data_IF_176327637227
#
_entry.id   IF_176327637227
#
_cell.length_a   1.000
_cell.length_b   1.000
_cell.length_c   1.000
_cell.angle_alpha   90.00
_cell.angle_beta   90.00
_cell.angle_gamma   90.00
#
_symmetry.space_group_name_H-M   'P 1'
#
loop_
_entity.id
_entity.type
_entity.pdbx_description
1 polymer ?
#
# COMPACT_ATOMS: atom_id res chain seq x y z
N UNK A 1 -9.95 -30.54 18.37
CA UNK A 1 -10.61 -29.44 19.43
C UNK A 1 -11.64 -28.38 18.68
N UNK A 2 -13.04 -28.37 18.76
CA UNK A 2 -13.74 -27.49 18.22
C UNK A 2 -13.70 -26.29 19.71
N UNK A 3 -13.05 -25.01 19.80
CA UNK A 3 -13.37 -24.34 20.51
C UNK A 3 -14.05 -23.14 20.76
N UNK A 4 -15.51 -23.36 21.16
CA UNK A 4 -16.51 -22.12 21.17
C UNK A 4 -16.23 -21.45 22.34
N UNK A 5 -15.53 -20.58 21.98
CA UNK A 5 -14.98 -19.24 23.04
C UNK A 5 -15.85 -18.12 23.19
N UNK A 6 -16.61 -18.17 24.38
CA UNK A 6 -17.83 -17.07 24.33
C UNK A 6 -17.13 -16.40 25.47
N UNK A 7 -16.75 -14.86 25.01
CA UNK A 7 -16.35 -13.92 26.46
C UNK A 7 -15.20 -14.29 26.89
N UNK A 8 -14.12 -14.62 26.39
CA UNK A 8 -12.56 -14.72 27.24
C UNK A 8 -11.83 -13.07 27.21
N UNK A 9 -11.32 -12.89 28.02
CA UNK A 9 -10.35 -11.71 28.17
C UNK A 9 -9.03 -12.12 28.19
N UNK A 10 -7.88 -11.92 27.84
CA UNK A 10 -6.31 -13.05 27.30
C UNK A 10 -5.83 -11.91 27.48
N UNK A 11 -5.01 -11.68 28.41
CA UNK A 11 -3.75 -11.02 28.58
C UNK A 11 -2.69 -11.29 28.86
N UNK A 12 -2.20 -11.31 27.41
CA UNK A 12 -0.28 -11.64 27.39
C UNK A 12 -0.43 -13.31 26.77
N UNK A 13 -1.21 -13.86 26.89
CA UNK A 13 -1.42 -15.07 25.99
C UNK A 13 -0.32 -15.44 24.80
N UNK A 14 0.85 -16.23 24.90
CA UNK A 14 1.54 -16.76 23.87
C UNK A 14 1.31 -18.03 23.46
N UNK A 15 1.14 -18.21 22.20
CA UNK A 15 0.41 -19.02 21.55
C UNK A 15 1.71 -19.75 20.45
N UNK A 16 2.42 -20.98 20.45
CA UNK A 16 3.39 -21.46 19.38
C UNK A 16 2.58 -22.33 18.61
N UNK A 17 2.47 -22.62 17.45
CA UNK A 17 2.45 -23.66 16.51
C UNK A 17 0.69 -24.53 17.04
N UNK A 18 0.32 -23.30 17.65
CA UNK A 18 -1.66 -23.42 17.69
C UNK A 18 -2.27 -24.21 16.36
N UNK A 19 -2.91 -24.88 16.27
CA UNK A 19 -4.48 -25.23 14.68
C UNK A 19 -5.53 -24.78 15.63
N UNK A 20 -6.15 -24.83 14.79
CA UNK A 20 -7.67 -24.36 15.22
C UNK A 20 -8.31 -24.36 13.74
N UNK A 21 -9.27 -25.53 13.91
CA UNK A 21 -10.54 -25.58 13.01
C UNK A 21 -12.25 -25.38 13.57
N UNK A 22 -12.52 -24.84 12.85
CA UNK A 22 -13.90 -24.22 12.80
C UNK A 22 -14.37 -23.82 14.32
N UNK A 23 -13.27 -22.93 14.83
CA UNK A 23 -13.42 -22.39 16.31
C UNK A 23 -14.28 -20.77 15.96
N UNK A 24 -15.44 -20.64 17.02
CA UNK A 24 -16.20 -19.64 17.23
C UNK A 24 -15.92 -18.69 18.25
N UNK A 25 -15.50 -17.80 17.82
CA UNK A 25 -15.38 -16.80 18.90
C UNK A 25 -16.09 -15.42 18.89
N UNK A 26 -16.71 -14.73 19.48
CA UNK A 26 -17.63 -13.98 20.65
C UNK A 26 -17.32 -13.30 21.48
N UNK A 27 -17.22 -11.62 21.21
CA UNK A 27 -16.66 -10.58 22.56
C UNK A 27 -15.49 -11.28 23.22
N UNK A 28 -14.45 -11.73 22.19
CA UNK A 28 -13.44 -11.86 22.84
C UNK A 28 -12.27 -10.60 23.01
N UNK A 29 -11.65 -10.48 24.22
CA UNK A 29 -10.98 -9.16 24.39
C UNK A 29 -9.19 -9.91 24.47
N UNK A 30 -8.72 -9.73 23.73
CA UNK A 30 -7.23 -9.97 23.50
C UNK A 30 -6.14 -8.85 23.53
N UNK A 31 -5.17 -8.41 24.85
CA UNK A 31 -4.05 -7.54 25.36
C UNK A 31 -3.01 -8.36 25.25
N UNK A 32 -1.88 -7.82 24.79
CA UNK A 32 -0.29 -8.61 24.64
C UNK A 32 -0.34 -9.83 24.01
N UNK A 33 -0.74 -10.20 23.10
CA UNK A 33 -1.14 -11.90 23.03
C UNK A 33 0.48 -12.08 21.74
N UNK A 34 1.14 -13.01 21.67
CA UNK A 34 1.98 -13.08 20.94
C UNK A 34 1.57 -14.28 20.22
N UNK A 35 1.59 -14.66 19.00
CA UNK A 35 1.21 -15.82 18.22
C UNK A 35 2.77 -16.21 17.24
N UNK A 36 2.95 -17.43 17.25
CA UNK A 36 3.81 -17.76 16.40
C UNK A 36 3.34 -19.27 15.26
N UNK A 37 3.19 -19.01 14.19
CA UNK A 37 3.10 -20.14 13.57
C UNK A 37 1.41 -20.79 13.31
N UNK A 38 1.01 -20.10 14.10
CA UNK A 38 -0.55 -20.25 14.16
C UNK A 38 -1.32 -20.67 13.00
N UNK A 39 -2.47 -21.74 13.00
CA UNK A 39 -2.80 -22.55 11.91
C UNK A 39 -4.02 -22.22 11.93
N UNK A 40 -5.26 -21.70 11.41
CA UNK A 40 -6.45 -21.48 11.79
C UNK A 40 -7.51 -21.74 10.13
N UNK A 41 -8.26 -22.90 10.24
CA UNK A 41 -9.07 -22.92 9.38
C UNK A 41 -10.93 -23.09 9.54
N UNK A 42 -11.25 -22.42 8.90
CA UNK A 42 -12.92 -21.83 9.30
C UNK A 42 -13.33 -21.45 10.45
N UNK A 43 -12.57 -20.33 10.71
CA UNK A 43 -12.93 -19.90 12.13
C UNK A 43 -14.01 -18.62 12.05
N UNK A 44 -14.86 -18.29 12.97
CA UNK A 44 -15.81 -17.25 12.98
C UNK A 44 -15.70 -16.47 14.56
N UNK A 45 -15.51 -14.62 14.03
CA UNK A 45 -14.77 -14.12 15.31
C UNK A 45 -15.86 -13.32 15.13
N UNK A 46 -16.59 -12.96 15.95
CA UNK A 46 -17.85 -11.63 15.79
C UNK A 46 -17.55 -10.78 17.32
N UNK A 47 -17.24 -9.42 17.14
CA UNK A 47 -17.18 -8.38 18.36
C UNK A 47 -15.63 -8.68 18.77
N UNK A 48 -14.81 -9.10 18.24
CA UNK A 48 -13.29 -9.32 19.16
C UNK A 48 -12.94 -8.13 19.39
N UNK A 49 -11.78 -7.94 20.19
CA UNK A 49 -11.25 -6.87 20.58
C UNK A 49 -9.63 -7.16 20.50
N UNK A 50 -8.68 -6.46 19.48
CA UNK A 50 -7.64 -7.12 19.74
C UNK A 50 -6.08 -5.29 20.14
N UNK A 51 -5.37 -5.55 20.92
CA UNK A 51 -4.66 -4.30 21.54
C UNK A 51 -3.01 -4.91 21.70
N UNK A 52 -2.26 -4.26 20.72
CA UNK A 52 -0.88 -4.57 20.58
C UNK A 52 -0.70 -6.14 20.45
N UNK A 53 -1.17 -7.07 19.58
CA UNK A 53 -0.92 -8.47 19.28
C UNK A 53 -0.08 -8.18 18.49
N UNK A 54 0.94 -9.53 18.42
CA UNK A 54 1.97 -9.64 17.86
C UNK A 54 1.68 -11.28 16.99
N UNK A 55 1.92 -11.32 15.80
CA UNK A 55 1.72 -12.26 14.58
C UNK A 55 2.64 -12.78 13.80
N UNK A 56 3.03 -14.15 13.76
CA UNK A 56 4.24 -13.94 13.21
C UNK A 56 4.02 -15.88 12.40
N UNK A 57 3.83 -15.41 10.95
CA UNK A 57 4.15 -16.48 10.55
C UNK A 57 2.69 -17.23 10.46
N UNK A 58 1.62 -16.58 10.57
CA UNK A 58 0.23 -16.67 10.91
C UNK A 58 -0.41 -17.79 9.66
N UNK A 59 -0.67 -18.99 9.33
CA UNK A 59 -1.78 -19.12 8.25
C UNK A 59 -3.37 -19.28 8.23
N UNK A 60 -4.04 -18.56 7.59
CA UNK A 60 -6.03 -18.30 8.21
C UNK A 60 -6.54 -18.90 6.36
N UNK A 61 -7.31 -19.94 6.62
CA UNK A 61 -8.38 -20.08 5.58
C UNK A 61 -9.68 -20.20 5.78
N UNK A 62 -10.62 -19.25 5.39
CA UNK A 62 -12.01 -19.29 5.48
C UNK A 62 -11.71 -19.07 6.71
N UNK A 63 -11.61 -18.16 7.02
CA UNK A 63 -11.86 -16.94 8.41
C UNK A 63 -12.86 -16.37 8.20
N UNK A 64 -14.17 -16.00 9.01
CA UNK A 64 -15.14 -15.05 8.75
C UNK A 64 -14.78 -14.01 10.34
N UNK A 65 -14.85 -12.44 10.26
CA UNK A 65 -14.88 -11.85 10.89
C UNK A 65 -15.90 -10.28 10.71
N UNK A 66 -16.46 -10.26 12.02
CA UNK A 66 -17.48 -9.50 11.73
C UNK A 66 -17.51 -8.39 13.04
N UNK A 67 -17.06 -6.98 13.24
CA UNK A 67 -17.18 -6.10 13.98
C UNK A 67 -15.73 -6.15 14.52
N UNK A 68 -14.89 -6.29 14.32
CA UNK A 68 -13.23 -6.77 15.36
C UNK A 68 -13.15 -5.18 15.34
N UNK A 69 -12.37 -5.27 16.37
CA UNK A 69 -11.52 -3.42 16.51
C UNK A 69 -9.84 -4.35 16.98
N UNK A 70 -9.44 -3.77 16.04
CA UNK A 70 -7.45 -3.69 16.55
C UNK A 70 -6.86 -2.37 16.24
N UNK A 71 -6.06 -2.70 17.52
CA UNK A 71 -5.71 -0.97 17.88
C UNK A 71 -3.81 -1.58 17.91
N UNK A 72 -2.71 -1.30 17.16
CA UNK A 72 -1.46 -1.50 17.49
C UNK A 72 -0.91 -2.89 17.40
N UNK A 73 -1.52 -3.54 15.96
CA UNK A 73 -1.07 -5.17 16.04
C UNK A 73 0.05 -5.02 15.11
N UNK A 74 0.92 -5.67 15.23
CA UNK A 74 1.75 -6.20 14.08
C UNK A 74 1.82 -7.60 13.92
N UNK A 75 2.04 -7.83 12.38
CA UNK A 75 2.01 -8.72 11.76
C UNK A 75 3.04 -8.69 10.88
N UNK A 76 3.83 -10.21 10.60
CA UNK A 76 4.87 -10.72 9.56
C UNK A 76 4.87 -12.28 9.13
N UNK A 77 4.86 -12.04 7.83
CA UNK A 77 4.92 -13.38 6.66
C UNK A 77 3.63 -13.94 7.27
N UNK A 78 2.39 -13.09 7.28
CA UNK A 78 0.76 -14.10 7.72
C UNK A 78 0.32 -14.26 5.99
N UNK A 79 -0.35 -15.48 5.83
CA UNK A 79 -0.92 -15.77 4.65
C UNK A 79 -2.07 -16.11 4.96
N UNK A 80 -3.06 -15.40 4.13
CA UNK A 80 -5.16 -15.44 4.14
C UNK A 80 -5.58 -15.91 3.15
N UNK A 81 -6.60 -16.77 2.90
CA UNK A 81 -7.02 -17.53 1.89
C UNK A 81 -8.28 -17.44 2.43
N UNK A 82 -9.28 -16.57 1.62
CA UNK A 82 -11.00 -16.84 1.52
C UNK A 82 -11.32 -16.39 2.83
N UNK A 83 -10.92 -15.37 3.21
CA UNK A 83 -11.51 -14.39 4.17
C UNK A 83 -12.60 -13.54 4.15
N UNK A 84 -13.18 -13.51 4.85
CA UNK A 84 -14.68 -12.19 4.50
C UNK A 84 -14.45 -11.82 6.13
N UNK A 85 -14.77 -10.35 6.14
CA UNK A 85 -14.60 -9.38 6.89
C UNK A 85 -15.34 -8.25 6.66
N UNK A 86 -16.71 -8.30 7.75
CA UNK A 86 -17.38 -6.83 7.51
C UNK A 86 -17.27 -6.03 8.93
N UNK A 87 -17.49 -4.72 9.11
CA UNK A 87 -17.10 -3.76 9.95
C UNK A 87 -16.40 -3.55 10.60
N UNK A 88 -15.12 -4.11 10.14
CA UNK A 88 -13.37 -4.01 11.35
C UNK A 88 -13.36 -2.39 11.45
N UNK A 89 -12.92 -2.47 12.12
CA UNK A 89 -12.20 -1.00 12.34
C UNK A 89 -10.39 -1.49 13.23
N UNK A 90 -9.50 -0.96 12.13
CA UNK A 90 -8.12 -1.03 12.53
C UNK A 90 -7.53 0.36 12.90
N UNK A 91 -6.66 0.39 13.90
CA UNK A 91 -5.74 1.96 14.17
C UNK A 91 -4.00 0.87 14.30
N UNK A 92 -3.35 1.98 13.83
CA UNK A 92 -2.10 1.77 14.15
C UNK A 92 -1.08 0.40 13.62
N UNK A 93 -1.83 -0.29 12.90
CA UNK A 93 -1.37 -1.55 12.53
C UNK A 93 -0.28 -1.63 11.98
N UNK A 94 0.81 -2.76 11.95
CA UNK A 94 1.83 -2.71 10.75
C UNK A 94 1.88 -3.68 10.10
N UNK A 95 2.33 -4.33 9.10
CA UNK A 95 1.87 -5.56 8.41
C UNK A 95 3.33 -5.54 7.41
N UNK A 96 4.09 -6.58 7.47
CA UNK A 96 5.33 -7.02 6.86
C UNK A 96 5.25 -8.68 6.10
N UNK A 97 5.06 -8.11 4.52
CA UNK A 97 5.26 -9.69 3.98
C UNK A 97 4.01 -10.54 3.95
N UNK A 98 2.72 -9.86 4.25
CA UNK A 98 1.37 -10.82 4.20
C UNK A 98 1.02 -11.21 2.83
N UNK A 99 0.58 -12.63 2.74
CA UNK A 99 -0.12 -12.67 1.37
C UNK A 99 -1.80 -12.50 2.19
N UNK A 100 -2.22 -12.37 0.70
CA UNK A 100 -3.92 -12.20 0.74
C UNK A 100 -4.30 -13.01 -0.49
N UNK A 101 -5.02 -13.90 -0.61
CA UNK A 101 -6.04 -14.35 -1.76
C UNK A 101 -7.53 -14.95 -1.61
N UNK A 102 -8.07 -14.17 -2.14
CA UNK A 102 -9.44 -14.29 -2.24
C UNK A 102 -10.29 -13.68 -1.62
N UNK A 103 -9.87 -12.92 -0.45
CA UNK A 103 -10.25 -12.05 0.87
C UNK A 103 -11.74 -11.25 0.47
N UNK A 104 -12.32 -11.21 0.90
CA UNK A 104 -13.78 -9.93 0.80
C UNK A 104 -13.87 -9.40 1.66
N UNK A 105 -13.82 -7.76 1.84
CA UNK A 105 -13.71 -7.06 2.79
C UNK A 105 -14.79 -6.01 2.74
N UNK A 106 -16.22 -5.81 3.40
CA UNK A 106 -16.95 -4.66 3.42
C UNK A 106 -17.06 -3.99 4.63
N UNK A 107 -17.18 -2.23 4.80
CA UNK A 107 -17.11 -1.33 5.56
C UNK A 107 -16.41 -1.16 6.72
N UNK A 108 -14.65 -1.54 6.11
CA UNK A 108 -13.70 -1.43 7.12
C UNK A 108 -13.57 -0.16 6.86
N UNK A 109 -12.68 0.15 7.69
CA UNK A 109 -12.11 1.65 8.70
C UNK A 109 -11.18 1.16 9.20
N UNK A 110 -9.82 1.85 8.43
CA UNK A 110 -8.76 1.69 8.87
C UNK A 110 -7.95 3.50 9.18
N UNK A 111 -6.80 3.25 10.00
CA UNK A 111 -6.30 4.77 10.62
C UNK A 111 -4.91 4.51 10.99
N UNK A 112 -4.12 4.85 9.95
CA UNK A 112 -2.56 5.01 10.17
C UNK A 112 -1.71 3.93 10.12
N UNK A 113 -2.68 2.57 9.41
CA UNK A 113 -1.69 1.30 9.04
C UNK A 113 -0.74 1.58 8.03
N UNK A 114 0.23 0.79 8.54
CA UNK A 114 1.92 0.95 8.39
C UNK A 114 1.62 -0.59 6.85
N UNK A 115 2.29 -1.03 5.80
CA UNK A 115 2.18 -2.21 5.05
C UNK A 115 3.20 -2.14 4.33
N UNK A 116 4.22 -3.24 4.31
CA UNK A 116 5.35 -3.23 3.56
C UNK A 116 5.70 -4.95 3.45
N UNK A 117 5.76 -4.69 1.64
CA UNK A 117 6.14 -5.91 0.47
C UNK A 117 4.52 -6.90 0.74
N UNK A 118 3.44 -6.39 0.77
CA UNK A 118 2.56 -7.07 1.08
C UNK A 118 1.81 -7.49 -0.46
N UNK A 119 1.58 -9.12 -0.62
CA UNK A 119 0.44 -9.44 -1.69
C UNK A 119 -0.82 -9.69 -1.85
N UNK A 120 -1.53 -9.33 -2.79
CA UNK A 120 -2.80 -9.23 -2.74
C UNK A 120 -3.39 -10.00 -4.27
N UNK A 121 -4.02 -10.69 -4.09
CA UNK A 121 -4.57 -11.90 -5.59
C UNK A 121 -6.07 -11.72 -5.08
N UNK A 122 -7.19 -11.02 -5.93
CA UNK A 122 -8.78 -11.08 -6.28
C UNK A 122 -9.20 -11.00 -5.22
N UNK A 123 -8.58 -9.70 -4.70
CA UNK A 123 -9.48 -9.36 -3.43
C UNK A 123 -10.62 -8.07 -3.67
N UNK A 124 -11.61 -8.62 -2.90
CA UNK A 124 -12.88 -8.00 -3.39
C UNK A 124 -12.83 -6.98 -2.01
N UNK A 125 -13.40 -5.12 -1.98
CA UNK A 125 -13.42 -4.68 -0.83
C UNK A 125 -14.59 -3.58 -1.34
N UNK A 126 -15.32 -3.41 -0.47
CA UNK A 126 -16.69 -2.34 -0.74
C UNK A 126 -16.46 -1.41 0.75
N UNK A 127 -16.86 -0.11 0.50
CA UNK A 127 -17.36 1.01 1.27
C UNK A 127 -16.30 0.94 2.05
N UNK A 128 -15.12 0.62 1.98
CA UNK A 128 -13.94 0.45 3.34
C UNK A 128 -13.79 2.23 2.96
N UNK A 129 -13.14 2.69 4.31
CA UNK A 129 -12.59 3.79 4.86
C UNK A 129 -11.10 3.42 4.96
N UNK A 130 -10.45 4.73 4.98
CA UNK A 130 -8.42 4.60 4.71
C UNK A 130 -8.06 6.30 4.98
N UNK A 131 -7.27 6.24 6.42
CA UNK A 131 -6.88 7.30 6.25
C UNK A 131 -5.51 7.46 7.18
N UNK A 132 -4.26 8.14 6.22
CA UNK A 132 -3.00 7.90 6.75
C UNK A 132 -2.32 7.06 6.57
N UNK A 133 -3.13 5.72 5.79
CA UNK A 133 -1.91 4.27 5.58
C UNK A 133 -0.70 4.94 5.10
N UNK A 134 0.55 4.02 4.92
CA UNK A 134 1.70 4.18 4.39
C UNK A 134 1.93 2.75 3.86
N UNK A 135 1.85 2.66 2.29
CA UNK A 135 2.33 1.09 1.72
C UNK A 135 3.25 1.18 0.82
N UNK A 136 4.07 0.29 1.40
CA UNK A 136 5.80 0.24 0.22
C UNK A 136 5.90 -1.35 0.26
N UNK A 137 6.07 -1.34 -1.59
CA UNK A 137 6.54 -2.15 -2.37
C UNK A 137 5.49 -3.57 -2.03
N UNK A 138 4.02 -3.24 -2.26
CA UNK A 138 2.99 -4.05 -2.24
C UNK A 138 2.70 -4.15 -3.58
N UNK A 139 2.27 -5.49 -4.34
CA UNK A 139 1.76 -5.78 -5.05
C UNK A 139 0.09 -6.04 -5.03
N UNK A 140 -0.64 -5.64 -6.10
CA UNK A 140 -2.28 -6.53 -6.03
C UNK A 140 -2.50 -7.05 -6.87
N UNK A 141 -3.15 -8.07 -7.84
CA UNK A 141 -3.63 -8.40 -8.95
C UNK A 141 -5.17 -8.68 -8.93
N UNK A 142 -5.93 -8.15 -9.75
CA UNK A 142 -6.91 -8.70 -9.87
C UNK A 142 -8.39 -8.27 -8.88
N UNK A 143 -7.87 -7.21 -8.44
CA UNK A 143 -8.77 -6.47 -7.07
C UNK A 143 -9.84 -5.61 -7.37
N UNK A 144 -11.00 -5.69 -6.96
CA UNK A 144 -11.92 -4.90 -7.43
C UNK A 144 -12.42 -4.30 -6.10
N UNK A 145 -13.08 -2.77 -6.04
CA UNK A 145 -12.58 -2.02 -4.90
C UNK A 145 -14.06 -1.26 -5.11
N UNK A 146 -15.15 -1.44 -4.79
CA UNK A 146 -16.12 -0.34 -5.11
C UNK A 146 -16.44 0.99 -3.72
N UNK A 147 -16.84 2.21 -3.62
CA UNK A 147 -17.56 3.25 -3.01
C UNK A 147 -15.91 3.57 -1.35
N UNK A 148 -15.13 3.10 -2.37
CA UNK A 148 -14.05 3.04 -1.17
C UNK A 148 -13.43 4.26 -1.01
N UNK A 149 -13.40 5.21 0.27
CA UNK A 149 -12.75 6.38 0.91
C UNK A 149 -11.30 6.77 1.25
N UNK A 150 -10.54 7.03 0.64
CA UNK A 150 -8.98 7.11 1.28
C UNK A 150 -8.34 8.36 1.16
N UNK A 151 -8.13 9.02 2.33
CA UNK A 151 -7.51 10.33 2.56
C UNK A 151 -5.95 10.13 3.42
N UNK A 152 -5.34 11.25 2.66
CA UNK A 152 -4.05 11.35 3.54
C UNK A 152 -2.85 10.08 3.22
N UNK A 153 -2.98 8.94 2.34
CA UNK A 153 -2.36 7.78 2.19
C UNK A 153 -1.26 7.71 1.37
N UNK A 154 -0.17 7.22 1.61
CA UNK A 154 0.88 7.58 0.57
C UNK A 154 1.38 5.74 0.17
N UNK A 155 1.72 5.99 -1.17
CA UNK A 155 2.01 4.63 -1.81
C UNK A 155 3.51 4.87 -2.24
N UNK A 156 4.40 3.64 -2.04
CA UNK A 156 5.86 4.19 -2.88
C UNK A 156 5.96 2.88 -3.61
N UNK A 157 6.23 2.40 -4.66
CA UNK A 157 6.75 1.35 -5.53
C UNK A 157 5.98 -0.21 -5.38
N UNK A 158 4.16 0.70 -5.26
CA UNK A 158 3.22 -0.48 -5.25
C UNK A 158 3.02 -0.84 -7.00
N UNK A 159 2.70 -2.15 -6.80
CA UNK A 159 2.23 -2.48 -8.41
C UNK A 159 0.69 -3.05 -8.59
N UNK A 160 0.05 -2.24 -9.41
CA UNK A 160 -1.55 -2.73 -9.39
C UNK A 160 -1.98 -3.82 -10.45
N UNK A 161 -1.96 -4.88 -11.04
CA UNK A 161 -2.77 -4.87 -12.13
C UNK A 161 -3.52 -5.90 -12.52
N UNK A 162 -4.81 -5.55 -13.69
CA UNK A 162 -6.23 -6.05 -13.64
C UNK A 162 -7.01 -5.26 -12.09
N UNK A 163 -6.65 -4.27 -11.62
CA UNK A 163 -7.56 -3.91 -10.85
C UNK A 163 -8.71 -3.14 -11.05
N UNK A 164 -9.72 -3.40 -10.54
CA UNK A 164 -11.08 -2.12 -10.61
C UNK A 164 -11.62 -1.34 -9.87
N UNK A 165 -11.99 0.05 -9.91
CA UNK A 165 -11.99 0.64 -9.28
C UNK A 165 -13.31 1.65 -9.44
N UNK A 166 -14.37 1.55 -8.85
CA UNK A 166 -15.55 2.46 -8.96
C UNK A 166 -16.10 2.65 -7.72
N UNK A 167 -16.39 4.38 -7.97
CA UNK A 167 -17.04 5.18 -6.83
C UNK A 167 -16.00 5.18 -5.70
N UNK A 168 -14.92 5.08 -5.98
CA UNK A 168 -13.67 5.36 -5.16
C UNK A 168 -13.18 6.92 -4.71
N UNK A 169 -13.17 7.44 -3.59
CA UNK A 169 -12.61 9.04 -3.89
C UNK A 169 -11.18 8.79 -3.25
N UNK A 170 -10.60 9.67 -3.46
CA UNK A 170 -9.24 10.03 -2.54
C UNK A 170 -8.45 11.78 -2.98
N UNK A 171 -8.32 12.05 -1.02
CA UNK A 171 -7.89 13.13 -0.99
C UNK A 171 -6.74 12.94 -0.06
N UNK A 172 -5.76 13.55 -0.56
CA UNK A 172 -4.78 14.11 0.00
C UNK A 172 -3.22 12.93 -0.24
N UNK A 173 -4.04 12.08 -1.36
CA UNK A 173 -2.87 10.69 -1.55
C UNK A 173 -1.53 10.67 -2.13
N UNK A 174 -0.34 10.31 -1.75
CA UNK A 174 0.96 10.64 -2.69
C UNK A 174 1.12 9.17 -2.71
N UNK A 175 0.89 8.93 -3.93
CA UNK A 175 1.82 7.74 -5.55
C UNK A 175 3.13 8.41 -5.74
N UNK A 176 4.46 7.42 -4.97
CA UNK A 176 5.12 7.88 -6.03
C UNK A 176 6.05 6.53 -6.41
N UNK A 177 5.52 6.08 -7.91
CA UNK A 177 5.85 5.02 -8.77
C UNK A 177 7.16 5.05 -9.10
N UNK A 178 8.04 3.81 -8.87
CA UNK A 178 9.51 3.73 -9.77
C UNK A 178 9.42 3.95 -11.01
N UNK A 179 8.41 3.82 -12.09
CA UNK A 179 7.99 4.12 -13.58
C UNK A 179 8.10 5.75 -13.61
N UNK A 180 7.53 6.54 -12.52
CA UNK A 180 7.24 7.97 -12.30
C UNK A 180 8.63 8.79 -12.12
N UNK A 181 9.38 8.00 -11.04
CA UNK A 181 10.97 8.44 -11.17
C UNK A 181 11.61 8.23 -12.40
N UNK A 182 11.64 7.11 -13.29
CA UNK A 182 12.10 7.16 -14.66
C UNK A 182 11.63 8.02 -15.51
N UNK A 183 10.69 8.24 -15.71
CA UNK A 183 9.70 9.33 -16.73
C UNK A 183 10.63 10.48 -16.09
N UNK A 184 10.26 11.08 -15.07
CA UNK A 184 10.87 12.19 -14.29
C UNK A 184 12.48 12.59 -14.90
N UNK A 185 13.29 11.86 -14.45
CA UNK A 185 14.48 11.35 -15.03
C UNK A 185 14.98 11.99 -16.45
N UNK A 186 13.87 10.84 -17.31
CA UNK A 186 13.98 11.17 -19.03
C UNK A 186 13.76 12.95 -19.18
N UNK A 187 12.54 13.17 -18.29
CA UNK A 187 11.78 14.79 -18.93
C UNK A 187 13.21 15.86 -18.30
N UNK A 188 13.33 15.44 -17.38
CA UNK A 188 14.68 16.11 -16.52
C UNK A 188 16.09 16.48 -17.34
N UNK A 189 16.40 14.77 -17.80
CA UNK A 189 17.44 15.17 -19.00
C UNK A 189 17.03 15.88 -20.24
N UNK A 190 15.86 15.48 -20.72
CA UNK A 190 15.76 16.53 -22.13
C UNK A 190 15.61 17.74 -21.66
N UNK A 191 15.13 18.13 -20.88
CA UNK A 191 15.44 19.40 -20.69
C UNK A 191 16.63 20.13 -20.54
N UNK A 192 17.31 19.12 -19.95
CA UNK A 192 18.61 20.01 -19.87
C UNK A 192 19.59 19.50 -21.73
N UNK A 193 19.36 18.59 -21.97
CA UNK A 193 19.55 18.59 -22.90
C UNK A 193 19.14 19.52 -24.32
N UNK A 194 17.97 20.16 -24.29
CA UNK A 194 17.30 21.14 -24.94
C UNK A 194 17.88 22.65 -24.70
N UNK A 195 17.92 23.14 -23.29
CA UNK A 195 19.16 24.13 -22.60
C UNK A 195 20.15 24.28 -23.34
N UNK A 196 21.41 22.98 -23.53
CA UNK A 196 22.50 22.67 -23.75
C UNK A 196 22.45 23.07 -25.21
N UNK A 197 21.50 22.59 -26.02
CA UNK A 197 21.97 22.75 -27.61
C UNK A 197 21.67 24.20 -28.02
N UNK A 198 20.04 24.95 -27.04
CA UNK A 198 20.14 26.27 -27.57
C UNK A 198 21.23 26.91 -26.84
N UNK A 199 21.65 26.97 -26.17
CA UNK A 199 22.89 27.79 -25.87
C UNK A 199 24.38 27.50 -26.91
N UNK A 200 24.52 26.47 -27.43
CA UNK A 200 25.30 26.24 -28.20
C UNK A 200 24.88 26.82 -29.39
N UNK A 201 23.73 26.74 -29.92
CA UNK A 201 23.45 27.05 -31.63
C UNK A 201 23.35 28.97 -31.35
N UNK A 202 22.94 28.95 -29.99
CA UNK A 202 23.08 31.07 -29.55
C UNK A 202 24.55 31.34 -29.74
N UNK A 203 25.60 30.54 -29.36
CA UNK A 203 26.93 30.63 -29.29
C UNK A 203 27.67 30.56 -30.85
N UNK A 204 27.47 29.62 -31.80
CA UNK A 204 27.20 29.45 -32.84
C UNK A 204 27.06 30.73 -33.84
N UNK A 205 25.73 31.40 -33.39
CA UNK A 205 24.97 32.29 -34.01
C UNK A 205 25.61 33.62 -33.86
N UNK A 206 26.16 34.26 -32.93
CA UNK A 206 26.77 35.38 -32.59
C UNK A 206 27.99 35.21 -32.99
N UNK A 207 29.08 34.07 -32.72
CA UNK A 207 30.39 34.59 -33.32
C UNK A 207 30.51 34.40 -34.82
N UNK A 208 29.01 33.73 -36.20
CA UNK A 208 29.03 33.78 -36.70
C UNK A 208 28.85 35.50 -37.64
N UNK A 209 27.88 36.21 -36.41
CA UNK A 209 27.43 37.38 -36.65
C UNK A 209 28.83 38.43 -36.55
N UNK A 210 29.50 38.08 -35.56
CA UNK A 210 30.63 38.67 -34.78
C UNK A 210 31.63 38.72 -36.39
N UNK A 211 32.15 37.71 -36.42
CA UNK A 211 32.54 37.18 -37.97
C UNK A 211 32.36 37.58 -38.91
N UNK A 212 30.84 37.92 -39.95
CA UNK A 212 30.31 38.76 -40.52
C UNK A 212 30.71 39.99 -40.86
N UNK A 213 30.39 40.57 -39.49
CA UNK A 213 30.66 42.04 -39.01
C UNK A 213 31.80 42.30 -39.25
N UNK A 214 32.52 41.89 -38.76
CA UNK A 214 34.03 42.06 -39.06
C UNK A 214 34.70 41.93 -40.59
N UNK A 215 34.00 41.38 -41.57
CA UNK A 215 34.29 40.74 -42.88
C UNK A 215 33.92 41.99 -43.41
N UNK A 216 32.59 42.37 -42.84
CA UNK A 216 32.18 43.68 -43.82
C UNK A 216 32.80 44.89 -43.08
N UNK A 217 33.09 45.31 -42.39
CA UNK A 217 33.75 46.21 -41.89
C UNK A 217 35.11 46.47 -42.88
N UNK A 218 35.93 45.51 -42.85
CA UNK A 218 37.19 45.02 -43.22
C UNK A 218 37.25 45.47 -44.82
N UNK A 219 36.12 44.93 -45.35
CA UNK A 219 35.91 45.21 -47.05
C UNK A 219 35.08 46.43 -47.43
N UNK A 220 34.52 47.63 -45.84
CA UNK A 220 34.29 48.76 -46.38
C UNK A 220 35.86 49.29 -46.24
N UNK A 221 36.78 49.42 -45.60
CA UNK A 221 37.96 50.21 -45.20
C UNK A 221 38.65 49.92 -46.61
N UNK A 222 38.90 48.56 -47.39
CA UNK A 222 39.34 47.97 -48.44
C UNK A 222 39.00 49.60 -49.43
N UNK A 223 37.93 49.66 -49.65
CA UNK A 223 37.13 50.73 -50.82
C UNK A 223 36.71 51.94 -50.24
N UNK A 224 37.68 52.57 -49.40
CA UNK A 224 37.86 53.84 -49.06
C UNK A 224 39.22 54.13 -49.31
#
# INVERSE_FOLDING_TARGET
CFLKLITHKFRGASTRGASTRGASTRGASTRGASTRGASTRGASTRGASTRGASTRGASTRGASTRGASTRGASTRGASTRGASTRGASTRGASTRGASTRGASTRGASTRGASTRGASTRGASTRGASTRGASTRGASTRGASTRGASTRGASTRGASTRGASTRGASTRGASRMSRNENIKNFKRKALSLYKLRYNFKYSMYAAITFTYMTQYLISTLALRV
#
